data_IF_498610613149
#
_entry.id   IF_498610613149
#
_cell.length_a   1.000
_cell.length_b   1.000
_cell.length_c   1.000
_cell.angle_alpha   90.00
_cell.angle_beta   90.00
_cell.angle_gamma   90.00
#
_symmetry.space_group_name_H-M   'P 1'
#
loop_
_entity.id
_entity.type
_entity.pdbx_description
1 polymer ?
#
# COMPACT_ATOMS: atom_id res chain seq x y z
N UNK A 1 6.95 0.23 14.88
CA UNK A 1 7.26 0.52 13.36
C UNK A 1 7.01 2.51 14.01
N UNK A 2 7.27 2.61 14.77
CA UNK A 2 7.90 4.46 14.79
C UNK A 2 9.21 4.84 15.27
N UNK A 3 10.09 3.29 15.53
CA UNK A 3 11.51 3.51 15.75
C UNK A 3 12.89 3.16 14.94
N UNK A 4 12.02 2.59 13.54
CA UNK A 4 13.09 2.60 12.53
C UNK A 4 13.50 3.10 11.66
N UNK A 5 13.02 4.82 11.89
CA UNK A 5 13.07 5.90 11.42
C UNK A 5 14.14 7.08 11.11
N UNK A 6 14.39 6.65 13.23
CA UNK A 6 15.13 7.75 13.58
C UNK A 6 14.37 9.41 13.67
N UNK A 7 13.23 9.35 13.00
CA UNK A 7 12.63 10.57 12.35
C UNK A 7 11.35 10.73 13.88
N UNK A 8 11.01 11.79 14.48
CA UNK A 8 10.01 12.26 15.38
C UNK A 8 8.84 12.00 14.77
N UNK A 9 7.16 11.42 15.19
CA UNK A 9 6.63 10.94 14.62
C UNK A 9 5.50 12.18 14.30
N UNK A 10 6.00 13.25 15.48
CA UNK A 10 6.03 14.81 15.02
C UNK A 10 6.11 15.89 13.80
N UNK A 11 7.33 15.27 13.45
CA UNK A 11 8.02 15.75 12.17
C UNK A 11 7.50 15.29 10.78
N UNK A 12 7.48 14.01 10.97
CA UNK A 12 7.10 13.16 9.89
C UNK A 12 5.26 13.28 9.59
N UNK A 13 4.53 13.86 10.55
CA UNK A 13 3.12 14.60 9.96
C UNK A 13 3.52 15.62 9.65
N UNK A 14 4.16 16.73 9.87
CA UNK A 14 4.70 18.10 9.41
C UNK A 14 4.83 18.30 7.84
N UNK A 15 5.49 17.06 7.70
CA UNK A 15 6.22 17.18 6.52
C UNK A 15 5.41 16.47 5.70
N UNK A 16 4.80 15.21 5.42
CA UNK A 16 3.82 14.47 5.22
C UNK A 16 2.48 15.82 4.62
N UNK A 17 1.97 16.68 5.53
CA UNK A 17 0.90 17.18 4.91
C UNK A 17 1.64 18.80 4.30
N UNK A 18 2.77 19.28 4.41
CA UNK A 18 2.94 20.03 4.02
C UNK A 18 3.63 19.75 2.19
N UNK A 19 4.23 18.63 2.22
CA UNK A 19 5.11 17.83 1.26
C UNK A 19 4.00 17.16 -0.11
N UNK A 20 3.42 16.56 0.47
CA UNK A 20 2.27 15.67 -0.42
C UNK A 20 0.84 16.04 -0.29
N UNK A 21 0.09 16.86 0.80
CA UNK A 21 -1.27 17.45 1.05
C UNK A 21 -1.76 16.12 1.95
N UNK A 22 -1.51 14.78 2.37
CA UNK A 22 -2.18 13.34 2.78
C UNK A 22 -1.27 14.03 4.33
N UNK A 23 -2.03 12.89 5.13
CA UNK A 23 -1.65 12.50 6.40
C UNK A 23 -1.01 11.23 6.22
N UNK A 24 -0.11 11.03 7.31
CA UNK A 24 1.00 10.27 7.36
C UNK A 24 0.16 8.53 7.09
N UNK A 25 -0.83 8.56 8.00
CA UNK A 25 -1.66 7.42 7.83
C UNK A 25 -2.42 6.91 6.23
N UNK A 26 -2.57 7.96 5.44
CA UNK A 26 -2.96 7.94 4.17
C UNK A 26 -1.72 7.51 3.33
N UNK A 27 -0.47 8.08 3.68
CA UNK A 27 1.27 7.52 2.84
C UNK A 27 1.19 6.68 2.65
N UNK A 28 1.62 5.79 4.66
CA UNK A 28 1.49 4.38 4.18
C UNK A 28 0.38 3.22 3.81
N UNK A 29 -0.63 3.89 3.69
CA UNK A 29 -1.62 3.23 2.78
C UNK A 29 -1.04 3.30 1.57
N UNK A 30 -1.22 4.15 0.81
CA UNK A 30 -0.31 4.50 -0.65
C UNK A 30 0.85 3.48 -0.55
N UNK A 31 1.84 3.43 0.18
CA UNK A 31 3.20 2.60 -0.24
C UNK A 31 2.84 0.94 -0.10
N UNK A 32 1.73 1.06 0.91
CA UNK A 32 1.34 -0.51 1.34
C UNK A 32 0.94 -1.23 0.09
N UNK A 33 -0.22 -0.33 -0.63
CA UNK A 33 -0.54 -0.61 -1.81
C UNK A 33 0.04 -0.84 -2.60
N UNK A 34 0.78 -0.09 -3.18
CA UNK A 34 2.13 0.04 -3.68
C UNK A 34 3.17 -1.38 -3.79
N UNK A 35 3.42 -1.17 -2.97
CA UNK A 35 3.99 -2.84 -2.33
C UNK A 35 3.66 -4.09 -2.73
N UNK A 36 2.45 -4.06 -2.43
CA UNK A 36 1.48 -5.51 -2.64
C UNK A 36 1.31 -5.31 -4.41
N UNK A 37 0.87 -4.06 -5.02
CA UNK A 37 0.98 -4.68 -6.24
C UNK A 37 2.14 -4.66 -7.00
N UNK A 38 3.61 -4.64 -6.34
CA UNK A 38 4.41 -5.11 -6.69
C UNK A 38 4.80 -6.83 -6.54
N UNK A 39 4.18 -6.73 -5.17
CA UNK A 39 4.50 -8.16 -5.05
C UNK A 39 3.83 -9.32 -6.21
N UNK A 40 2.34 -8.71 -6.22
CA UNK A 40 1.33 -9.37 -7.29
C UNK A 40 2.07 -9.72 -8.46
N UNK A 41 3.14 -8.37 -8.86
CA UNK A 41 3.64 -8.32 -10.47
C UNK A 41 4.96 -9.13 -10.79
N UNK A 42 5.42 -9.11 -9.37
CA UNK A 42 6.66 -9.84 -9.66
C UNK A 42 7.11 -11.61 -8.79
N UNK A 43 6.31 -11.37 -7.91
CA UNK A 43 5.82 -12.86 -7.54
C UNK A 43 5.09 -13.89 -7.65
N UNK A 44 4.90 -15.01 -7.55
CA UNK A 44 3.63 -15.71 -7.14
C UNK A 44 2.77 -16.35 -6.10
N UNK A 45 3.43 -14.78 -4.95
CA UNK A 45 2.73 -15.03 -3.75
C UNK A 45 0.78 -14.64 -3.56
N UNK A 46 0.13 -15.51 -2.93
CA UNK A 46 -0.87 -15.24 -2.69
C UNK A 46 -1.39 -13.59 -1.93
N UNK A 47 -2.90 -13.62 -2.10
CA UNK A 47 -3.06 -12.22 -1.35
C UNK A 47 -2.89 -12.51 0.32
N UNK A 48 -3.24 -13.86 0.83
CA UNK A 48 -2.90 -13.89 2.36
C UNK A 48 -1.74 -13.99 2.81
N UNK A 49 -0.57 -14.30 1.76
CA UNK A 49 1.02 -14.07 2.35
C UNK A 49 1.44 -12.67 2.10
N UNK A 50 0.70 -12.16 1.32
CA UNK A 50 1.46 -10.43 1.02
C UNK A 50 1.14 -9.57 1.90
N UNK A 51 -0.48 -10.08 2.33
CA UNK A 51 -0.99 -9.20 3.59
C UNK A 51 -0.23 -9.45 5.04
N UNK A 52 0.68 -10.45 4.64
CA UNK A 52 1.25 -11.10 6.58
C UNK A 52 2.49 -10.16 5.74
N UNK A 53 3.29 -10.77 4.34
CA UNK A 53 4.68 -9.96 4.52
C UNK A 53 4.43 -8.19 4.62
N UNK A 54 3.39 -7.68 4.75
CA UNK A 54 3.15 -6.09 4.34
C UNK A 54 2.56 -5.83 5.99
N UNK A 55 2.51 -6.67 7.03
CA UNK A 55 2.03 -6.50 8.28
C UNK A 55 0.71 -5.85 8.15
N UNK A 56 -0.28 -6.46 7.38
CA UNK A 56 -1.28 -6.60 7.79
C UNK A 56 -2.05 -7.61 8.80
N UNK A 57 -2.79 -7.05 9.72
CA UNK A 57 -3.27 -8.11 10.57
C UNK A 57 -4.16 -9.52 10.04
N UNK A 58 -4.97 -9.20 9.04
CA UNK A 58 -5.86 -9.82 8.42
C UNK A 58 -5.82 -9.33 6.85
N UNK A 59 -5.84 -10.37 5.58
CA UNK A 59 -6.11 -10.17 4.12
C UNK A 59 -7.48 -8.88 4.23
N UNK A 60 -8.26 -9.46 4.80
CA UNK A 60 -9.48 -8.22 4.67
C UNK A 60 -9.31 -6.65 4.99
N UNK A 61 -7.81 -6.41 6.07
CA UNK A 61 -7.36 -5.06 5.96
C UNK A 61 -6.76 -4.79 4.86
N UNK A 62 -6.19 -5.46 4.19
CA UNK A 62 -5.40 -5.01 2.71
C UNK A 62 -6.55 -4.89 1.79
N UNK A 63 -7.43 -5.49 1.64
CA UNK A 63 -8.82 -5.79 0.46
C UNK A 63 -9.21 -4.35 0.77
N UNK A 64 -9.31 -3.60 1.94
CA UNK A 64 -9.85 -2.59 2.50
C UNK A 64 -9.11 -1.04 1.71
N UNK A 65 -7.83 -1.31 2.38
CA UNK A 65 -6.94 -0.47 1.60
C UNK A 65 -6.71 -0.23 -0.16
N UNK A 66 -7.03 -1.55 -0.63
CA UNK A 66 -6.74 -1.79 -2.15
C UNK A 66 -8.03 -0.60 -2.37
N UNK A 67 -9.47 -1.33 -1.84
CA UNK A 67 -10.55 -0.45 -2.10
C UNK A 67 -10.30 1.23 -1.93
N UNK A 68 -9.95 1.64 -1.10
CA UNK A 68 -9.68 2.91 -0.59
C UNK A 68 -8.66 3.70 -1.77
N UNK A 69 -7.53 2.93 -2.45
CA UNK A 69 -6.61 3.15 -2.87
C UNK A 69 -6.93 3.49 -4.56
N UNK A 70 -7.78 2.17 -4.96
CA UNK A 70 -7.87 1.97 -6.08
C UNK A 70 -9.35 1.92 -6.79
N UNK A 71 -10.65 1.68 -5.81
CA UNK A 71 -11.17 1.50 -5.93
C UNK A 71 -12.15 0.26 -5.79
N UNK A 72 -10.97 -0.58 -6.15
CA UNK A 72 -11.32 -2.40 -6.33
C UNK A 72 -10.74 -2.97 -5.54
N UNK A 73 -11.04 -4.46 -5.02
CA UNK A 73 -10.35 -5.23 -4.35
C UNK A 73 -8.83 -5.84 -4.80
N UNK A 74 -8.18 -6.49 -4.11
CA UNK A 74 -7.02 -6.96 -4.93
C UNK A 74 -7.20 -8.38 -5.48
N UNK A 75 -8.25 -9.30 -5.82
CA UNK A 75 -8.08 -9.79 -6.96
C UNK A 75 -8.54 -9.76 -8.13
N UNK A 76 -9.31 -8.05 -8.17
CA UNK A 76 -9.04 -7.10 -9.38
C UNK A 76 -7.55 -6.92 -9.94
N UNK A 77 -7.20 -6.56 -8.86
CA UNK A 77 -5.46 -5.80 -9.15
C UNK A 77 -5.15 -6.78 -9.81
N UNK A 78 -4.94 -8.08 -9.22
CA UNK A 78 -4.16 -8.88 -9.94
C UNK A 78 -4.01 -9.34 -11.59
N UNK A 79 -5.93 -9.15 -12.21
CA UNK A 79 -6.33 -9.35 -13.05
C UNK A 79 -5.77 -7.99 -14.18
N UNK A 80 -5.84 -6.49 -13.61
CA UNK A 80 -5.39 -5.69 -14.17
C UNK A 80 -3.93 -5.12 -14.58
N UNK A 81 -3.15 -5.81 -13.50
CA UNK A 81 -1.45 -6.33 -13.88
C UNK A 81 -1.01 -7.34 -14.85
N UNK A 82 -2.65 -7.61 -15.74
CA UNK A 82 -1.63 -8.55 -16.74
C UNK A 82 -0.97 -7.62 -17.94
N UNK A 83 -1.75 -6.34 -17.89
CA UNK A 83 -1.71 -5.30 -19.29
C UNK A 83 -0.81 -3.91 -18.53
N UNK A 84 -1.26 -3.67 -17.08
CA UNK A 84 -0.66 -2.36 -16.66
C UNK A 84 0.08 -2.39 -15.54
N UNK A 85 1.15 -1.42 -15.56
CA UNK A 85 2.10 -1.63 -14.39
C UNK A 85 1.81 -1.12 -12.74
N UNK A 86 2.45 -1.54 -12.03
CA UNK A 86 2.03 -0.79 -10.48
C UNK A 86 1.97 0.48 -10.46
N UNK A 87 2.70 1.34 -10.50
CA UNK A 87 3.00 2.99 -11.11
C UNK A 87 1.61 3.58 -11.52
N UNK A 88 1.31 2.95 -12.81
CA UNK A 88 0.04 3.64 -13.54
C UNK A 88 -1.38 3.11 -12.93
N UNK A 89 -1.46 1.98 -12.64
CA UNK A 89 -2.44 1.52 -11.11
C UNK A 89 -2.90 2.78 -10.41
N UNK A 90 -2.08 3.61 -10.00
CA UNK A 90 -1.52 4.74 -8.68
C UNK A 90 -1.94 6.05 -8.97
N UNK A 91 -2.22 6.19 -10.55
CA UNK A 91 -2.22 7.81 -10.93
C UNK A 91 -3.91 8.16 -11.55
#
# INVERSE_FOLDING_TARGET
>A
MAQTLGISPRWLRTVCRRAFGKSFTQLMRQIRVYQALCFMKHTTLDNWDIAMQLNYSEESNMARDFRKELGYCPSEARIRLSEITPQELLL
#
